data_IF_319255755319
#
_entry.id   IF_319255755319
#
_cell.length_a   1.000
_cell.length_b   1.000
_cell.length_c   1.000
_cell.angle_alpha   90.00
_cell.angle_beta   90.00
_cell.angle_gamma   90.00
#
_symmetry.space_group_name_H-M   'P 1'
#
loop_
_entity.id
_entity.type
_entity.pdbx_description
1 polymer ?
#
# COMPACT_ATOMS: atom_id res chain seq x y z
N UNK A 1 8.00 -9.26 -2.53
CA UNK A 1 7.25 -8.86 -4.01
C UNK A 1 6.01 -8.89 -3.73
N UNK A 2 5.67 -10.00 -3.06
CA UNK A 2 4.00 -9.85 -3.19
C UNK A 2 3.37 -8.71 -2.58
N UNK A 3 3.54 -8.32 -1.73
CA UNK A 3 3.26 -6.99 -0.59
C UNK A 3 3.66 -5.77 -1.94
N UNK A 4 4.48 -5.49 -2.42
CA UNK A 4 4.87 -4.21 -3.17
C UNK A 4 3.79 -4.49 -4.42
N UNK A 5 3.26 -5.47 -4.90
CA UNK A 5 2.64 -5.82 -5.96
C UNK A 5 1.04 -5.45 -5.85
N UNK A 6 0.98 -5.65 -4.81
CA UNK A 6 -0.76 -5.80 -3.43
C UNK A 6 -0.81 -4.44 -3.43
N UNK A 7 0.20 -3.93 -2.80
CA UNK A 7 -0.06 -2.25 -2.94
C UNK A 7 0.05 -1.63 -4.09
N UNK A 8 0.85 -1.81 -4.82
CA UNK A 8 1.00 -1.14 -5.78
C UNK A 8 -0.28 -1.41 -7.29
N UNK A 9 -0.92 -2.19 -6.97
CA UNK A 9 -2.14 -2.28 -7.59
C UNK A 9 -3.23 -1.65 -7.16
N UNK A 10 -3.45 -1.40 -5.86
CA UNK A 10 -4.38 -0.43 -5.15
C UNK A 10 -3.90 0.85 -4.46
N UNK A 11 -2.96 1.07 -5.02
CA UNK A 11 -1.59 2.22 -4.57
C UNK A 11 -2.61 3.88 -4.58
N UNK A 12 -3.31 4.11 -5.76
CA UNK A 12 -4.02 5.35 -5.73
C UNK A 12 -5.34 5.08 -5.04
N UNK A 13 -6.26 3.98 -5.18
CA UNK A 13 -7.39 4.01 -4.05
C UNK A 13 -6.90 4.08 -2.54
N UNK A 14 -5.79 3.29 -2.45
CA UNK A 14 -5.31 3.84 -0.85
C UNK A 14 -4.89 5.17 -0.64
N UNK A 15 -4.37 5.79 -1.49
CA UNK A 15 -4.03 7.29 -1.30
C UNK A 15 -5.13 8.35 -1.32
N UNK A 16 -6.08 7.95 -2.14
CA UNK A 16 -7.86 8.76 -2.04
C UNK A 16 -8.13 8.47 -1.00
N UNK A 17 -8.04 6.35 -0.44
CA UNK A 17 -9.30 5.93 0.90
C UNK A 17 -8.30 6.92 2.30
N UNK A 18 -7.54 7.33 2.50
CA UNK A 18 -6.74 7.88 3.44
C UNK A 18 -6.62 9.31 3.22
N UNK A 19 -6.75 10.19 2.11
CA UNK A 19 -7.19 11.47 2.17
C UNK A 19 -5.40 11.75 2.83
N UNK A 20 -4.52 11.27 1.89
CA UNK A 20 -3.20 11.65 1.68
C UNK A 20 -2.92 13.28 1.16
N UNK A 21 -1.90 13.83 2.56
CA UNK A 21 -2.32 15.10 2.25
C UNK A 21 -0.84 15.53 0.68
N UNK A 22 -0.97 15.95 -0.17
CA UNK A 22 0.13 16.19 -2.13
C UNK A 22 0.97 16.83 -1.02
N UNK A 23 1.13 16.77 -0.05
CA UNK A 23 2.82 17.58 0.29
C UNK A 23 3.28 16.58 1.28
N UNK A 24 2.70 15.67 1.44
CA UNK A 24 3.29 14.25 2.23
C UNK A 24 3.46 13.45 1.31
N UNK A 25 2.50 13.39 0.27
CA UNK A 25 2.75 12.44 -0.74
C UNK A 25 4.14 13.16 -1.50
N UNK A 26 4.09 13.97 -1.93
CA UNK A 26 5.73 14.73 -2.43
C UNK A 26 6.99 14.42 -1.60
N UNK A 27 6.84 14.32 -0.71
CA UNK A 27 7.63 14.79 0.24
C UNK A 27 8.40 13.46 0.96
N UNK A 28 7.67 12.73 1.50
CA UNK A 28 7.53 11.49 2.88
C UNK A 28 6.75 10.50 2.59
N UNK A 29 6.02 10.22 1.55
CA UNK A 29 5.53 9.11 1.41
C UNK A 29 4.85 8.86 -0.26
N UNK A 30 6.29 9.47 -1.01
CA UNK A 30 6.19 8.97 -2.76
C UNK A 30 5.09 7.54 -2.67
N UNK A 31 4.61 7.84 -4.12
CA UNK A 31 4.06 6.21 -4.39
C UNK A 31 5.26 5.50 -5.52
N UNK A 32 4.91 4.40 -5.35
CA UNK A 32 6.15 3.46 -5.63
C UNK A 32 6.66 3.41 -7.25
N UNK A 33 7.83 3.97 -7.19
CA UNK A 33 8.36 3.76 -8.24
C UNK A 33 8.31 3.01 -9.62
N UNK A 34 7.83 3.07 -10.51
CA UNK A 34 7.29 2.31 -11.82
C UNK A 34 8.22 1.37 -12.64
N UNK A 35 9.70 2.02 -12.48
CA UNK A 35 11.01 1.32 -12.93
C UNK A 35 11.29 0.01 -12.25
N UNK A 36 11.23 0.55 -10.50
CA UNK A 36 11.79 -0.06 -9.54
C UNK A 36 10.72 -1.64 -9.79
N UNK A 37 9.67 -1.57 -9.88
CA UNK A 37 8.52 -2.10 -9.87
C UNK A 37 8.79 -3.21 -11.14
N UNK A 38 9.03 -2.67 -12.27
CA UNK A 38 8.94 -3.09 -13.84
C UNK A 38 10.35 -4.20 -13.46
N UNK A 39 11.32 -3.74 -13.01
CA UNK A 39 12.89 -4.88 -12.92
C UNK A 39 12.65 -5.56 -11.61
N UNK A 40 11.83 -5.34 -10.77
CA UNK A 40 11.02 -6.47 -9.69
C UNK A 40 10.94 -7.21 -10.19
N UNK A 41 9.31 -6.92 -11.18
CA UNK A 41 9.02 -8.49 -12.02
C UNK A 41 9.55 -9.21 -12.95
N UNK A 42 10.07 -8.37 -13.63
CA UNK A 42 11.39 -8.96 -14.68
C UNK A 42 11.75 -10.08 -13.92
N UNK A 43 12.95 -9.64 -13.08
CA UNK A 43 14.34 -10.02 -12.37
C UNK A 43 13.66 -10.83 -11.40
N UNK A 44 12.34 -11.07 -10.83
CA UNK A 44 12.34 -11.91 -9.42
C UNK A 44 13.34 -11.93 -8.39
N UNK A 45 14.15 -11.62 -8.23
CA UNK A 45 15.05 -11.75 -6.92
C UNK A 45 15.16 -12.64 -6.49
N UNK A 46 15.88 -13.42 -6.19
CA UNK A 46 15.36 -14.80 -4.74
C UNK A 46 16.64 -14.55 -3.65
N UNK A 47 16.89 -13.76 -3.64
CA UNK A 47 17.85 -13.08 -2.56
C UNK A 47 17.51 -11.40 -2.22
N UNK A 48 17.44 -11.78 -0.81
CA UNK A 48 17.06 -9.74 -0.33
C UNK A 48 18.58 -9.23 -0.80
N UNK A 49 19.62 -9.68 -0.78
CA UNK A 49 20.22 -8.73 -1.15
C UNK A 49 20.30 -7.85 -2.85
N UNK A 50 19.71 -8.89 -3.85
CA UNK A 50 19.68 -8.55 -4.97
C UNK A 50 18.07 -7.77 -4.85
N UNK A 51 17.60 -7.83 -3.88
CA UNK A 51 16.27 -7.48 -4.32
C UNK A 51 16.76 -6.01 -3.58
N UNK A 52 17.14 -5.82 -2.61
CA UNK A 52 17.96 -4.13 -2.69
C UNK A 52 18.52 -3.82 -3.42
N UNK A 53 19.50 -4.23 -4.53
CA UNK A 53 19.90 -3.71 -5.30
C UNK A 53 19.00 -2.97 -6.33
N UNK A 54 17.67 -3.76 -6.50
CA UNK A 54 16.83 -3.42 -7.50
C UNK A 54 16.27 -1.77 -6.58
N UNK A 55 15.81 -2.34 -5.71
CA UNK A 55 15.38 -0.79 -4.22
C UNK A 55 15.93 0.67 -4.46
N UNK A 56 17.61 0.23 -4.24
CA UNK A 56 18.16 1.38 -4.50
C UNK A 56 18.99 1.56 -5.86
N UNK A 57 18.73 1.44 -6.86
CA UNK A 57 18.91 1.37 -8.28
C UNK A 57 18.73 2.95 -8.40
N UNK A 58 18.15 3.61 -8.24
CA UNK A 58 17.76 5.39 -8.57
C UNK A 58 18.92 6.23 -7.00
N UNK A 59 19.07 5.61 -5.78
CA UNK A 59 19.64 5.95 -4.78
C UNK A 59 20.96 5.17 -3.85
N UNK A 60 22.05 4.72 -5.13
CA UNK A 60 23.17 4.05 -4.67
C UNK A 60 23.96 3.71 -3.37
N UNK A 61 23.96 5.45 -3.21
CA UNK A 61 24.69 5.92 -2.02
C UNK A 61 23.95 5.81 -1.26
N UNK A 62 24.75 5.42 0.37
CA UNK A 62 24.51 4.98 2.19
C UNK A 62 22.89 4.22 2.24
N UNK A 63 23.14 3.51 1.49
CA UNK A 63 22.41 1.80 1.76
C UNK A 63 22.13 1.69 3.60
N UNK A 64 23.11 1.83 3.86
CA UNK A 64 22.57 2.14 5.68
C UNK A 64 22.18 3.09 6.32
N UNK A 65 22.50 4.07 5.61
CA UNK A 65 22.23 5.45 6.23
C UNK A 65 20.65 5.39 7.07
N UNK A 66 20.26 5.69 8.10
CA UNK A 66 19.44 5.80 8.63
C UNK A 66 18.42 6.96 7.90
N UNK A 67 18.87 7.88 7.52
CA UNK A 67 17.65 8.91 6.66
C UNK A 67 18.21 8.51 4.83
N UNK A 68 18.18 7.52 4.66
CA UNK A 68 18.41 7.73 3.24
C UNK A 68 16.83 7.98 2.13
N UNK A 69 17.17 8.62 1.02
CA UNK A 69 15.90 9.18 0.64
C UNK A 69 15.04 7.94 0.35
N UNK A 70 15.24 6.55 0.17
CA UNK A 70 14.77 5.86 -0.84
C UNK A 70 13.22 5.77 0.76
N UNK A 71 13.80 5.76 1.45
CA UNK A 71 12.22 5.38 2.55
C UNK A 71 11.43 6.15 2.46
N UNK A 72 11.66 7.69 1.77
CA UNK A 72 10.38 8.12 1.30
C UNK A 72 9.37 7.95 0.74
N UNK A 73 8.71 6.18 0.58
CA UNK A 73 7.68 5.67 -0.23
C UNK A 73 6.66 5.63 0.91
N UNK A 74 5.34 5.61 0.10
CA UNK A 74 4.33 5.09 1.21
C UNK A 74 4.48 3.51 1.56
N UNK A 75 5.09 2.75 1.17
CA UNK A 75 5.61 1.31 0.92
C UNK A 75 7.26 1.68 1.42
N UNK A 76 7.52 1.69 2.79
CA UNK A 76 9.13 1.85 2.58
C UNK A 76 9.95 0.33 2.76
N UNK A 77 10.72 0.31 1.89
CA UNK A 77 11.64 -1.15 1.85
C UNK A 77 12.70 -0.64 2.79
N UNK A 78 13.55 0.10 2.66
CA UNK A 78 14.53 0.70 3.27
C UNK A 78 14.86 0.20 4.50
N UNK A 79 13.37 0.12 5.84
CA UNK A 79 13.27 -0.65 6.75
C UNK A 79 13.60 -2.32 7.01
N UNK A 80 13.29 -2.59 5.24
CA UNK A 80 12.87 -4.17 5.07
C UNK A 80 14.76 -4.52 5.21
N UNK A 81 15.58 -3.79 4.53
CA UNK A 81 17.19 -4.28 4.18
C UNK A 81 17.96 -3.82 5.31
N UNK A 82 17.20 -2.90 6.33
CA UNK A 82 18.23 -2.30 7.03
C UNK A 82 17.79 -3.24 8.61
N UNK A 83 16.22 -3.02 8.66
CA UNK A 83 15.92 -3.57 10.56
C UNK A 83 14.99 -4.96 9.83
N UNK A 84 15.19 -5.40 9.05
CA UNK A 84 13.80 -6.84 8.64
C UNK A 84 12.19 -6.32 8.83
N UNK A 85 12.00 -4.83 8.72
CA UNK A 85 10.69 -4.56 9.11
C UNK A 85 10.67 -4.15 7.72
N UNK A 86 8.87 -3.96 7.40
CA UNK A 86 8.27 -2.92 6.50
C UNK A 86 7.48 -1.99 7.03
N UNK A 87 7.81 -0.92 7.00
CA UNK A 87 7.50 0.39 7.45
C UNK A 87 6.30 0.77 6.06
N UNK A 88 5.22 1.08 6.55
CA UNK A 88 4.05 1.90 6.03
C UNK A 88 3.50 3.19 6.43
N UNK A 89 4.25 4.22 5.59
CA UNK A 89 4.54 5.61 5.89
C UNK A 89 3.53 6.75 5.70
N UNK A 90 2.50 5.93 5.14
CA UNK A 90 1.48 6.85 4.13
C UNK A 90 0.39 7.36 4.90
N UNK A 91 0.16 6.90 6.10
CA UNK A 91 -0.70 7.35 7.19
C UNK A 91 -0.51 9.03 7.15
N UNK A 92 -2.01 9.82 7.04
CA UNK A 92 -1.82 11.03 7.98
C UNK A 92 -2.01 10.94 9.18
N UNK A 93 -1.17 11.91 10.25
CA UNK A 93 -1.43 11.86 11.62
C UNK A 93 -2.93 12.29 12.35
N UNK A 94 -3.29 10.99 13.23
CA UNK A 94 -4.34 11.12 13.55
C UNK A 94 -3.95 11.04 15.10
N UNK A 95 -5.36 11.40 16.15
CA UNK A 95 -5.28 11.14 17.42
C UNK A 95 -6.89 10.53 17.54
N UNK A 96 -7.90 10.34 16.37
CA UNK A 96 -8.79 9.43 16.26
C UNK A 96 -8.51 7.38 16.80
N UNK A 97 -8.97 7.33 17.59
CA UNK A 97 -8.75 5.87 18.29
C UNK A 97 -9.37 5.16 16.54
N UNK A 98 -10.32 4.91 16.11
CA UNK A 98 -10.90 4.79 15.13
C UNK A 98 -10.16 4.39 13.75
N UNK A 99 -9.62 5.13 13.30
CA UNK A 99 -8.46 5.44 12.68
C UNK A 99 -7.54 4.95 13.01
N UNK A 100 -6.72 4.73 13.56
CA UNK A 100 -5.49 4.51 14.20
C UNK A 100 -5.51 2.52 14.08
N UNK A 101 -6.98 2.35 14.80
CA UNK A 101 -7.79 0.85 14.41
C UNK A 101 -7.52 0.32 13.13
N UNK A 102 -8.45 1.09 12.45
CA UNK A 102 -8.73 1.07 11.15
C UNK A 102 -7.16 0.71 10.47
N UNK A 103 -5.88 1.82 10.33
CA UNK A 103 -4.74 1.85 9.94
C UNK A 103 -3.97 0.05 10.32
N UNK A 104 -3.85 -0.03 11.50
CA UNK A 104 -3.01 -1.31 11.94
C UNK A 104 -4.02 -2.13 11.61
N UNK A 105 -5.23 -2.49 11.28
CA UNK A 105 -5.93 -3.55 10.81
C UNK A 105 -5.40 -3.82 9.30
N UNK A 106 -5.91 -2.73 8.57
CA UNK A 106 -5.44 -2.33 7.33
C UNK A 106 -4.05 -2.76 6.82
N UNK A 107 -3.38 -2.56 7.24
CA UNK A 107 -1.57 -3.06 7.12
C UNK A 107 -1.15 -4.25 7.73
N UNK A 108 -2.11 -4.92 8.68
CA UNK A 108 -1.93 -6.75 8.71
C UNK A 108 -2.97 -7.31 7.46
N UNK A 109 -3.97 -7.11 7.40
CA UNK A 109 -4.36 -7.54 6.64
C UNK A 109 -4.02 -7.77 5.10
N UNK A 110 -3.42 -6.48 4.39
CA UNK A 110 -2.87 -6.27 2.90
C UNK A 110 -1.32 -7.38 3.37
N UNK A 111 -0.76 -7.34 4.32
CA UNK A 111 0.70 -8.42 4.61
C UNK A 111 0.44 -9.62 4.57
N UNK A 112 -0.68 -10.23 5.68
CA UNK A 112 -1.38 -11.09 5.69
C UNK A 112 -1.44 -12.04 3.97
N UNK A 113 -2.34 -11.05 3.32
CA UNK A 113 -3.00 -11.36 1.88
C UNK A 113 -1.67 -12.06 1.02
N UNK A 114 -0.11 -10.87 1.17
CA UNK A 114 0.82 -11.27 0.37
C UNK A 114 1.64 -12.05 0.63
N UNK A 115 1.42 -12.74 2.21
CA UNK A 115 2.32 -14.20 2.63
C UNK A 115 1.65 -15.42 2.22
N UNK A 116 0.47 -15.21 2.37
CA UNK A 116 -0.68 -16.39 2.02
C UNK A 116 -0.63 -16.78 0.53
N UNK A 117 -0.78 -15.32 -0.35
CA UNK A 117 -0.96 -15.67 -1.76
C UNK A 117 0.27 -16.23 -2.50
N UNK A 118 0.27 -17.16 -3.47
CA UNK A 118 1.01 -17.94 -3.88
C UNK A 118 1.87 -16.34 -5.06
N UNK A 119 0.97 -15.85 -5.62
CA UNK A 119 1.70 -14.83 -6.64
C UNK A 119 0.79 -13.25 -6.41
N UNK A 120 1.44 -12.18 -6.58
CA UNK A 120 0.50 -11.00 -6.88
C UNK A 120 0.50 -10.57 -8.16
N UNK A 121 -0.49 -10.07 -8.42
CA UNK A 121 -0.32 -8.96 -9.95
C UNK A 121 -0.50 -7.32 -9.47
N UNK A 122 0.63 -6.90 -10.29
CA UNK A 122 1.12 -5.18 -10.09
C UNK A 122 -0.04 -5.00 -11.29
N UNK A 123 -0.84 -5.05 -11.94
CA UNK A 123 -1.84 -4.38 -12.74
C UNK A 123 -2.62 -3.47 -11.72
N UNK A 124 -2.48 -2.23 -12.33
CA UNK A 124 -3.16 -1.27 -11.42
C UNK A 124 -5.27 -1.25 -11.92
N UNK A 125 -5.95 -1.25 -10.37
CA UNK A 125 -7.03 -1.12 -10.52
C UNK A 125 -7.44 0.18 -11.24
N UNK A 126 -8.43 0.17 -12.16
CA UNK A 126 -9.41 1.10 -13.17
C UNK A 126 -10.28 0.78 -12.70
N UNK A 127 -11.30 1.82 -12.35
CA UNK A 127 -12.74 2.08 -11.54
C UNK A 127 -12.98 3.25 -11.98
N UNK A 128 -14.06 3.69 -11.61
CA UNK A 128 -15.42 4.50 -12.28
C UNK A 128 -15.94 4.78 -10.65
N UNK A 129 -15.72 3.71 -9.90
CA UNK A 129 -16.94 3.60 -8.68
C UNK A 129 -15.60 3.24 -7.60
N UNK A 130 -14.54 3.95 -7.41
CA UNK A 130 -13.60 4.16 -5.52
C UNK A 130 -14.02 3.51 -4.85
N UNK A 131 -15.16 3.60 -4.22
CA UNK A 131 -15.63 3.26 -2.86
C UNK A 131 -16.06 1.36 -3.06
N UNK A 132 -16.14 1.05 -4.34
CA UNK A 132 -17.06 -0.23 -4.64
C UNK A 132 -15.88 -0.95 -4.67
N UNK A 133 -15.10 -0.76 -5.76
CA UNK A 133 -13.69 -1.43 -5.98
C UNK A 133 -12.95 -1.29 -4.69
N UNK A 134 -12.86 -0.57 -3.59
CA UNK A 134 -12.05 -1.00 -2.86
C UNK A 134 -12.75 -1.82 -1.42
N UNK A 135 -13.96 -1.36 -1.44
CA UNK A 135 -14.92 -2.62 -0.41
C UNK A 135 -14.67 -3.80 -1.11
N UNK A 136 -14.78 -4.01 -2.45
CA UNK A 136 -14.66 -5.50 -2.87
C UNK A 136 -13.15 -6.24 -2.47
N UNK A 137 -11.87 -5.42 -2.68
CA UNK A 137 -10.56 -5.69 -2.02
C UNK A 137 -10.91 -5.94 -0.69
N UNK A 138 -11.48 -5.33 -0.13
CA UNK A 138 -11.42 -5.22 1.66
C UNK A 138 -11.54 -6.40 2.10
N UNK A 139 -12.85 -7.08 1.63
CA UNK A 139 -13.43 -8.18 1.81
C UNK A 139 -12.61 -9.33 1.65
N UNK A 140 -11.92 -8.94 0.09
CA UNK A 140 -10.88 -10.23 -0.29
C UNK A 140 -9.47 -9.93 0.51
N UNK A 141 -9.35 -9.29 1.68
CA UNK A 141 -8.12 -8.92 2.67
C UNK A 141 -8.90 -9.50 3.64
N UNK A 142 -10.35 -10.11 4.03
CA UNK A 142 -10.61 -10.48 5.38
C UNK A 142 -11.50 -9.59 6.16
N UNK A 143 -11.23 -8.31 5.65
CA UNK A 143 -11.86 -7.48 6.81
C UNK A 143 -13.60 -7.48 6.60
N UNK A 144 -13.68 -8.90 7.08
CA UNK A 144 -15.35 -8.96 7.09
C UNK A 144 -16.16 -9.06 8.64
N UNK A 145 -17.33 -8.78 8.70
CA UNK A 145 -18.03 -9.31 9.79
C UNK A 145 -18.36 -7.76 10.55
N UNK A 146 -18.89 -7.39 11.87
CA UNK A 146 -18.57 -6.86 12.69
C UNK A 146 -17.58 -6.25 13.01
N UNK A 147 -16.30 -6.91 13.75
CA UNK A 147 -15.39 -6.90 13.98
C UNK A 147 -14.52 -5.49 12.97
N UNK A 148 -14.63 -5.64 11.76
CA UNK A 148 -13.83 -4.95 11.15
C UNK A 148 -15.12 -3.49 10.19
N UNK A 149 -16.05 -3.64 10.72
CA UNK A 149 -17.34 -2.20 10.68
C UNK A 149 -16.30 -0.80 10.74
N UNK A 150 -15.61 -0.40 11.64
CA UNK A 150 -14.63 0.44 12.03
C UNK A 150 -14.23 0.42 10.96
N UNK A 151 -13.24 -0.36 10.48
CA UNK A 151 -11.92 -0.60 9.63
C UNK A 151 -12.34 -0.06 8.24
N UNK A 152 -13.38 -1.05 8.23
CA UNK A 152 -14.51 -0.42 6.18
C UNK A 152 -15.37 0.81 6.70
N UNK A 153 -15.47 1.86 7.81
CA UNK A 153 -16.27 2.82 7.78
C UNK A 153 -15.16 3.78 6.96
N UNK A 154 -14.09 3.69 8.20
CA UNK A 154 -12.70 4.87 8.06
C UNK A 154 -11.95 4.92 6.63
N UNK A 155 -12.23 3.65 6.08
CA UNK A 155 -11.36 3.34 4.71
C UNK A 155 -12.23 3.97 3.44
N UNK A 156 -13.65 3.53 3.82
CA UNK A 156 -14.06 4.10 2.81
C UNK A 156 -15.03 5.47 2.67
N UNK A 157 -14.61 6.20 3.72
CA UNK A 157 -15.30 7.64 3.91
C UNK A 157 -15.04 8.78 2.90
N UNK A 158 -13.58 8.75 2.61
CA UNK A 158 -12.97 9.40 1.34
C UNK A 158 -13.27 9.41 0.04
N UNK A 159 -13.25 7.43 -0.35
CA UNK A 159 -13.75 7.52 -1.82
C UNK A 159 -15.02 7.45 -2.46
N UNK A 160 -14.88 8.16 -3.34
CA UNK A 160 -16.71 8.74 -4.17
C UNK A 160 -17.51 6.98 -5.16
N UNK A 161 -18.11 7.05 -5.39
CA UNK A 161 -19.35 6.30 -5.59
C UNK A 161 -19.80 5.62 -4.61
N UNK A 162 -20.42 4.34 -4.68
CA UNK A 162 -21.15 3.62 -4.16
C UNK A 162 -20.69 2.43 -4.07
N UNK A 163 -21.33 2.26 -2.16
CA UNK A 163 -20.38 1.19 -1.72
C UNK A 163 -21.18 -0.28 -2.38
N UNK A 164 -22.55 -0.12 -2.55
CA UNK A 164 -23.11 -0.93 -3.01
C UNK A 164 -22.89 -1.68 -4.04
N UNK A 165 -23.29 -1.02 -5.01
CA UNK A 165 -23.34 -1.22 -6.63
C UNK A 165 -22.37 -0.60 -7.38
N UNK A 166 -22.03 -1.76 -8.16
CA UNK A 166 -20.91 -0.76 -8.95
C UNK A 166 -21.30 -0.43 -10.03
N UNK A 167 -22.11 -0.19 -10.37
CA UNK A 167 -22.62 0.69 -11.50
C UNK A 167 -23.90 1.44 -10.38
N UNK A 168 -24.11 2.89 -11.09
CA UNK A 168 -25.39 3.95 -10.83
C UNK A 168 -26.75 2.84 -11.59
N UNK A 169 -27.68 2.66 -10.38
CA UNK A 169 -29.00 2.06 -11.21
C UNK A 169 -29.14 3.59 -11.85
N UNK A 170 -29.48 3.25 -13.24
CA UNK A 170 -30.33 3.88 -14.17
C UNK A 170 -31.67 4.39 -13.91
#
# INVERSE_FOLDING_TARGET
RNLVNVFYSKEDLIYHALSINPGREHRYCRKTNERFLKELNKKRPATMAKFADLWYMEAPCGRNMHYNSSRYHGLNLHATFTKGTVEFRLFNGTLHAGEIKAYIQFCLAMTHQALTQKKASARKTETDNEKYAFRCWMLRLGLIGDEFKTCRHHLLKNLTGNAAWRHAAA
#
